data_IF_462463163756
#
_entry.id   IF_462463163756
#
_cell.length_a   1.000
_cell.length_b   1.000
_cell.length_c   1.000
_cell.angle_alpha   90.00
_cell.angle_beta   90.00
_cell.angle_gamma   90.00
#
_symmetry.space_group_name_H-M   'P 1'
#
loop_
_entity.id
_entity.type
_entity.pdbx_description
1 polymer ?
#
# COMPACT_ATOMS: atom_id res chain seq x y z
N UNK A 1 3.34 -18.30 3.16
CA UNK A 1 2.10 -19.09 3.60
C UNK A 1 0.75 -18.22 3.29
N UNK A 2 0.16 -18.55 2.25
CA UNK A 2 -1.08 -18.19 2.04
C UNK A 2 -1.80 -17.76 2.78
N UNK A 3 -2.96 -16.69 3.28
CA UNK A 3 -3.88 -16.55 4.02
C UNK A 3 -4.65 -17.20 3.98
N UNK A 4 -5.17 -17.56 3.23
CA UNK A 4 -6.27 -18.89 3.23
C UNK A 4 -5.76 -19.96 3.87
N UNK A 5 -4.33 -20.81 4.13
CA UNK A 5 -3.84 -21.74 4.02
C UNK A 5 -3.70 -21.58 6.16
N UNK A 6 -3.70 -20.14 6.60
CA UNK A 6 -3.35 -19.86 7.80
C UNK A 6 -5.28 -19.88 8.51
N UNK A 7 -6.55 -19.48 7.67
CA UNK A 7 -7.45 -19.82 8.12
C UNK A 7 -7.96 -21.06 8.03
N UNK A 8 -7.46 -21.89 6.91
CA UNK A 8 -7.77 -22.98 7.37
C UNK A 8 -7.14 -23.79 8.47
N UNK A 9 -6.08 -23.64 8.32
CA UNK A 9 -5.11 -24.53 10.16
C UNK A 9 -6.18 -24.15 11.18
N UNK A 10 -6.26 -22.37 11.21
CA UNK A 10 -7.08 -22.61 12.40
C UNK A 10 -8.34 -23.22 12.97
N UNK A 11 -8.99 -22.97 11.34
CA UNK A 11 -10.62 -23.34 11.30
C UNK A 11 -10.20 -25.29 11.80
N UNK A 12 -9.63 -25.90 11.51
CA UNK A 12 -9.43 -27.18 11.49
C UNK A 12 -9.06 -27.50 13.02
N UNK A 13 -8.02 -26.36 13.36
CA UNK A 13 -7.78 -26.48 14.65
C UNK A 13 -8.95 -26.04 16.12
N UNK A 14 -9.78 -25.43 15.54
CA UNK A 14 -11.21 -24.84 16.42
C UNK A 14 -12.09 -26.18 16.25
N UNK A 15 -12.37 -26.45 15.27
CA UNK A 15 -13.22 -27.61 15.12
C UNK A 15 -12.34 -28.77 15.89
N UNK A 16 -11.05 -29.22 15.88
CA UNK A 16 -10.64 -30.53 16.67
C UNK A 16 -10.67 -29.94 18.07
N UNK A 17 -10.57 -28.86 18.38
CA UNK A 17 -10.50 -28.27 19.47
C UNK A 17 -12.00 -28.40 20.62
N UNK A 18 -13.03 -28.15 19.33
CA UNK A 18 -14.47 -27.85 19.80
C UNK A 18 -15.23 -29.76 19.60
N UNK A 19 -14.39 -30.73 18.92
CA UNK A 19 -14.89 -31.71 19.02
C UNK A 19 -14.24 -32.72 20.35
N UNK A 20 -12.79 -32.22 20.77
CA UNK A 20 -12.26 -32.95 22.08
C UNK A 20 -13.04 -32.07 23.09
N UNK A 21 -14.02 -30.87 22.89
CA UNK A 21 -14.62 -29.94 24.28
C UNK A 21 -15.27 -30.88 24.70
N UNK A 22 -15.57 -31.13 23.35
CA UNK A 22 -17.39 -31.78 23.14
C UNK A 22 -17.54 -33.14 23.95
N UNK A 23 -16.73 -34.05 23.57
CA UNK A 23 -16.55 -35.37 24.13
C UNK A 23 -15.85 -34.77 25.26
N UNK A 24 -15.50 -34.22 25.92
CA UNK A 24 -14.76 -34.33 27.11
C UNK A 24 -16.30 -33.85 28.74
N UNK A 25 -17.05 -32.94 27.64
CA UNK A 25 -18.30 -32.17 28.66
C UNK A 25 -19.24 -33.11 28.83
N UNK A 26 -19.45 -34.62 28.13
CA UNK A 26 -19.65 -35.89 28.18
C UNK A 26 -18.68 -36.83 29.54
N UNK A 27 -17.84 -36.70 30.22
CA UNK A 27 -17.38 -37.15 30.73
C UNK A 27 -17.11 -36.50 32.16
N UNK A 28 -17.85 -36.57 33.36
CA UNK A 28 -17.88 -35.82 34.37
C UNK A 28 -17.01 -36.09 35.72
N UNK A 29 -16.11 -36.99 35.06
CA UNK A 29 -15.08 -37.95 36.25
C UNK A 29 -13.57 -36.81 35.64
N UNK A 30 -13.34 -36.05 34.72
CA UNK A 30 -12.24 -35.49 34.11
C UNK A 30 -11.76 -34.66 35.21
N UNK A 31 -10.44 -34.47 35.45
CA UNK A 31 -9.91 -33.24 36.90
C UNK A 31 -9.80 -32.15 36.48
N UNK A 32 -10.45 -31.00 36.48
CA UNK A 32 -10.64 -29.92 36.19
C UNK A 32 -9.25 -29.09 35.56
N UNK A 33 -8.00 -29.78 35.55
CA UNK A 33 -7.13 -29.01 35.32
C UNK A 33 -7.20 -29.51 33.57
N UNK A 34 -8.02 -30.42 33.11
CA UNK A 34 -8.10 -30.74 32.01
C UNK A 34 -8.94 -29.74 31.14
N UNK A 35 -10.08 -29.39 31.55
CA UNK A 35 -10.96 -28.00 31.28
C UNK A 35 -10.07 -26.96 31.28
N UNK A 36 -9.19 -26.34 32.28
CA UNK A 36 -8.63 -25.36 32.41
C UNK A 36 -7.81 -25.34 31.14
N UNK A 37 -7.00 -26.58 30.94
CA UNK A 37 -5.77 -26.73 29.68
C UNK A 37 -6.86 -25.97 28.02
N UNK A 38 -8.31 -27.10 28.24
CA UNK A 38 -9.17 -26.57 26.88
C UNK A 38 -9.42 -25.49 26.91
N UNK A 39 -9.40 -24.61 27.77
CA UNK A 39 -9.74 -23.22 28.04
C UNK A 39 -8.57 -21.76 27.56
N UNK A 40 -7.29 -22.28 28.24
CA UNK A 40 -6.32 -21.95 27.71
C UNK A 40 -5.74 -21.95 26.11
N UNK A 41 -5.89 -23.15 25.72
CA UNK A 41 -5.64 -23.32 24.23
C UNK A 41 -6.85 -22.57 23.64
N UNK A 42 -8.27 -22.35 23.87
CA UNK A 42 -8.93 -21.83 22.91
C UNK A 42 -8.05 -20.01 22.92
N UNK A 43 -8.28 -19.51 24.44
CA UNK A 43 -7.60 -18.12 24.55
C UNK A 43 -6.50 -17.64 23.94
N UNK A 44 -5.74 -19.15 23.59
CA UNK A 44 -4.56 -18.88 22.85
C UNK A 44 -4.73 -18.71 21.51
N UNK A 45 -5.39 -19.59 20.70
CA UNK A 45 -6.26 -19.44 19.40
C UNK A 45 -6.58 -18.55 19.26
N UNK A 46 -7.23 -18.22 19.63
CA UNK A 46 -8.37 -16.45 19.22
C UNK A 46 -7.49 -15.72 19.76
N UNK A 47 -6.61 -15.45 20.70
CA UNK A 47 -5.65 -14.20 20.72
C UNK A 47 -4.35 -14.39 19.07
N UNK A 48 -3.96 -15.73 19.12
CA UNK A 48 -3.11 -16.07 17.54
C UNK A 48 -3.91 -15.44 16.78
N UNK A 49 -5.06 -15.37 16.47
CA UNK A 49 -6.22 -14.99 15.21
C UNK A 49 -5.89 -13.07 15.35
N UNK A 50 -6.18 -12.94 16.01
CA UNK A 50 -6.69 -11.91 16.62
C UNK A 50 -5.01 -10.65 16.51
N UNK A 51 -4.27 -11.16 17.07
CA UNK A 51 -3.01 -10.61 17.27
C UNK A 51 -2.14 -9.92 15.74
N UNK A 52 -2.52 -10.82 14.09
CA UNK A 52 -1.87 -10.13 13.12
C UNK A 52 -2.82 -8.65 12.58
N UNK A 53 -3.74 -8.77 12.70
CA UNK A 53 -5.31 -7.73 12.48
C UNK A 53 -5.15 -6.92 13.50
N UNK A 54 -4.55 -6.76 14.78
CA UNK A 54 -4.50 -5.87 15.63
C UNK A 54 -3.29 -5.24 15.25
N UNK A 55 -2.51 -5.67 14.97
CA UNK A 55 -0.77 -5.24 15.15
C UNK A 55 -0.71 -4.27 13.37
N UNK A 56 -1.12 -5.15 12.61
CA UNK A 56 -1.58 -4.40 11.18
C UNK A 56 -2.78 -2.57 11.44
N UNK A 57 -3.90 -3.00 12.10
CA UNK A 57 -4.48 -1.49 12.58
C UNK A 57 -3.53 -0.48 13.30
N UNK A 58 -2.75 -1.13 14.16
CA UNK A 58 -1.91 -0.55 15.13
C UNK A 58 -0.86 0.33 13.68
N UNK A 59 -0.22 -0.24 13.09
CA UNK A 59 0.88 -0.13 12.49
C UNK A 59 0.05 1.07 11.26
N UNK A 60 -0.71 0.28 10.24
CA UNK A 60 -1.44 1.86 10.09
C UNK A 60 -1.73 3.17 10.53
N UNK A 61 -2.85 2.74 11.58
CA UNK A 61 -2.65 4.21 12.67
C UNK A 61 -1.26 5.10 12.87
N UNK A 62 -0.48 4.27 13.07
CA UNK A 62 1.02 4.66 13.71
C UNK A 62 1.32 5.49 12.50
N UNK A 63 1.30 5.07 11.12
CA UNK A 63 2.02 5.46 10.19
C UNK A 63 0.92 6.34 9.42
N UNK A 64 -0.36 6.44 9.70
CA UNK A 64 -1.33 7.48 9.29
C UNK A 64 -0.59 8.87 10.13
N UNK A 65 -0.32 8.81 11.20
CA UNK A 65 -0.48 9.65 12.46
C UNK A 65 1.25 10.02 11.90
N UNK A 66 1.90 9.72 11.59
CA UNK A 66 3.82 9.77 11.27
C UNK A 66 3.49 10.90 9.97
N UNK A 67 2.57 10.20 9.38
CA UNK A 67 2.27 10.89 7.73
C UNK A 67 1.68 12.27 7.64
N UNK A 68 0.57 12.43 9.28
CA UNK A 68 0.00 13.56 9.20
C UNK A 68 1.05 14.43 9.86
N UNK A 69 2.03 14.14 10.83
CA UNK A 69 2.50 15.06 11.14
C UNK A 69 4.13 15.29 10.13
N UNK A 70 4.50 14.39 9.63
CA UNK A 70 5.43 15.07 8.43
C UNK A 70 4.77 16.09 7.50
N UNK A 71 3.68 15.74 7.04
CA UNK A 71 2.74 16.73 6.33
C UNK A 71 2.64 18.01 6.39
N UNK A 72 2.36 18.08 7.67
CA UNK A 72 1.96 19.67 8.73
C UNK A 72 4.01 20.39 8.57
N UNK A 73 4.69 19.52 9.06
CA UNK A 73 5.83 20.30 8.90
C UNK A 73 6.16 20.40 7.49
N UNK A 74 6.06 19.97 6.42
CA UNK A 74 6.24 20.23 4.79
C UNK A 74 5.54 21.51 4.64
N UNK A 75 3.86 21.55 5.27
CA UNK A 75 3.42 22.69 4.88
C UNK A 75 3.92 24.26 5.64
N UNK A 76 4.48 24.11 6.65
CA UNK A 76 5.16 24.82 7.39
C UNK A 76 6.56 25.24 6.69
N UNK A 77 7.09 24.35 6.32
CA UNK A 77 8.70 24.76 5.26
C UNK A 77 7.88 25.27 3.75
N UNK A 78 6.84 25.65 3.61
CA UNK A 78 6.42 26.47 2.56
C UNK A 78 6.02 25.83 1.58
N UNK A 79 5.68 24.10 1.76
CA UNK A 79 4.29 23.18 1.09
C UNK A 79 4.87 23.10 -0.70
N UNK A 80 4.01 23.55 -1.24
CA UNK A 80 4.25 23.11 -2.79
C UNK A 80 4.96 24.55 -3.25
N UNK A 81 4.98 25.60 -2.49
CA UNK A 81 5.86 26.97 -2.93
C UNK A 81 7.27 26.70 -2.73
N UNK A 82 7.75 25.77 -1.60
CA UNK A 82 9.10 25.95 -1.93
C UNK A 82 9.40 24.69 -2.40
N UNK A 83 9.22 24.35 -3.36
CA UNK A 83 9.61 23.22 -4.56
C UNK A 83 10.52 24.34 -5.70
N UNK A 84 11.03 23.75 -5.68
CA UNK A 84 12.31 24.31 -6.85
C UNK A 84 12.13 23.24 -7.87
N UNK A 85 11.87 23.19 -9.13
CA UNK A 85 11.47 22.30 -10.13
C UNK A 85 12.98 22.41 -10.39
N UNK A 86 13.53 20.99 -11.34
CA UNK A 86 14.78 20.93 -11.63
C UNK A 86 14.29 20.24 -13.03
N UNK A 87 15.15 20.45 -14.15
CA UNK A 87 15.21 19.89 -15.80
C UNK A 87 15.13 18.75 -15.52
N UNK A 88 13.83 17.60 -16.18
CA UNK A 88 14.21 16.16 -16.16
C UNK A 88 15.17 15.59 -16.43
N UNK A 89 15.79 16.57 -17.64
CA UNK A 89 17.30 15.67 -17.95
C UNK A 89 18.38 15.47 -16.92
N UNK A 90 18.60 16.41 -15.77
CA UNK A 90 19.07 16.31 -14.77
C UNK A 90 18.71 14.71 -14.02
N UNK A 91 17.53 14.90 -14.09
CA UNK A 91 16.84 13.70 -13.18
C UNK A 91 17.18 11.84 -13.91
N UNK A 92 17.85 12.02 -14.76
CA UNK A 92 18.37 10.80 -16.13
C UNK A 92 16.67 10.36 -16.78
N UNK A 93 15.70 10.85 -16.59
CA UNK A 93 14.24 10.60 -17.19
C UNK A 93 14.34 10.51 -19.07
N UNK A 94 14.15 9.84 -19.58
CA UNK A 94 13.89 9.47 -20.60
C UNK A 94 12.90 8.75 -21.17
N UNK A 95 12.10 9.23 -22.39
CA UNK A 95 12.47 10.41 -23.06
C UNK A 95 12.23 11.73 -22.50
N UNK A 96 12.82 12.65 -22.58
CA UNK A 96 12.96 14.08 -21.92
C UNK A 96 12.63 14.90 -23.01
N UNK A 97 11.33 15.65 -22.98
CA UNK A 97 11.22 17.03 -23.25
C UNK A 97 11.99 18.04 -22.80
N UNK A 98 12.45 19.18 -23.97
CA UNK A 98 13.62 20.13 -23.18
C UNK A 98 12.55 20.90 -22.18
N UNK A 99 11.55 21.11 -22.00
CA UNK A 99 10.92 22.06 -21.02
C UNK A 99 10.27 21.16 -20.01
N UNK A 100 10.25 19.76 -19.84
CA UNK A 100 10.36 18.97 -19.07
C UNK A 100 11.08 19.27 -17.57
N UNK A 101 10.15 20.05 -16.33
CA UNK A 101 10.61 19.92 -15.19
C UNK A 101 9.64 18.64 -14.14
N UNK A 102 10.48 18.38 -13.28
CA UNK A 102 11.00 17.56 -12.79
C UNK A 102 10.80 17.98 -11.19
N UNK A 103 9.25 17.60 -10.51
CA UNK A 103 9.05 18.62 -9.04
C UNK A 103 9.19 17.56 -7.74
N UNK A 104 9.06 16.23 -8.20
CA UNK A 104 9.30 15.77 -7.12
C UNK A 104 10.16 13.95 -7.86
N UNK A 105 11.17 13.56 -6.95
CA UNK A 105 11.35 12.01 -7.04
C UNK A 105 11.79 11.23 -5.90
N UNK A 106 10.84 9.92 -5.53
CA UNK A 106 11.03 9.51 -4.68
C UNK A 106 11.57 8.09 -5.19
N UNK A 107 12.00 6.81 -4.19
CA UNK A 107 12.06 5.81 -4.62
C UNK A 107 11.39 4.38 -3.98
N UNK A 108 9.97 3.69 -4.63
CA UNK A 108 9.46 3.59 -3.76
C UNK A 108 9.16 1.51 -4.29
N UNK A 109 8.02 0.96 -3.77
CA UNK A 109 7.98 -0.14 -4.34
C UNK A 109 6.83 0.49 -5.76
N UNK A 110 6.46 -0.33 -6.58
CA UNK A 110 5.24 0.20 -7.30
C UNK A 110 4.61 -1.34 -7.94
N UNK A 111 3.21 -1.22 -7.40
CA UNK A 111 2.70 -2.78 -7.73
C UNK A 111 1.47 -2.36 -9.11
N UNK A 112 1.14 -3.82 -9.56
CA UNK A 112 0.03 -3.22 -10.81
C UNK A 112 -0.57 -4.32 -10.75
N UNK A 113 -1.55 -3.66 -10.72
CA UNK A 113 -2.85 -4.93 -11.24
C UNK A 113 -3.09 -5.73 -12.86
N UNK A 114 -3.56 -6.68 -12.57
CA UNK A 114 -3.54 -7.62 -13.50
C UNK A 114 -4.64 -7.16 -14.72
N UNK A 115 -3.53 -6.79 -16.03
CA UNK A 115 -4.12 -5.88 -16.99
C UNK A 115 -3.59 -5.08 -17.85
N UNK A 116 -2.47 -4.78 -17.05
CA UNK A 116 -1.76 -3.53 -17.50
C UNK A 116 -0.70 -4.19 -18.91
N UNK A 117 -0.73 -3.23 -19.64
CA UNK A 117 -0.21 -4.29 -20.99
C UNK A 117 0.84 -3.22 -21.45
N UNK A 118 1.59 -3.02 -20.38
CA UNK A 118 2.94 -2.01 -20.58
C UNK A 118 3.83 -3.04 -20.15
N UNK A 119 3.58 -3.97 -19.41
CA UNK A 119 5.23 -4.72 -18.60
C UNK A 119 4.38 -6.20 -18.76
N UNK A 120 5.81 -7.03 -19.29
CA UNK A 120 5.91 -8.53 -18.78
C UNK A 120 6.14 -9.02 -17.55
N UNK A 121 4.40 -9.34 -17.08
CA UNK A 121 4.48 -9.58 -15.90
C UNK A 121 4.71 -11.14 -15.27
N UNK A 122 6.02 -11.67 -16.77
CA UNK A 122 6.49 -13.06 -16.26
C UNK A 122 7.11 -12.57 -14.57
N UNK A 123 7.35 -11.95 -13.68
CA UNK A 123 7.83 -11.14 -12.70
C UNK A 123 6.87 -11.73 -11.66
N UNK A 124 7.04 -12.85 -10.93
CA UNK A 124 6.67 -13.46 -9.90
C UNK A 124 5.54 -12.91 -9.07
N UNK A 125 4.27 -13.35 -8.87
CA UNK A 125 2.97 -12.65 -8.44
C UNK A 125 3.50 -12.74 -6.73
N UNK A 126 3.50 -11.76 -6.42
CA UNK A 126 4.28 -11.77 -4.81
C UNK A 126 2.93 -11.22 -4.47
N UNK A 127 2.74 -11.81 -3.15
CA UNK A 127 1.87 -11.70 -2.00
C UNK A 127 1.27 -10.24 -1.91
N UNK A 128 0.29 -10.24 -1.52
CA UNK A 128 -0.41 -8.92 -1.31
C UNK A 128 0.49 -8.00 -0.17
N UNK A 129 0.71 -6.90 -0.44
CA UNK A 129 1.17 -5.96 0.45
C UNK A 129 0.39 -5.61 1.48
N UNK A 130 0.55 -6.62 2.34
CA UNK A 130 -0.09 -6.39 3.80
C UNK A 130 0.03 -5.45 4.67
N UNK A 131 1.01 -3.96 4.56
CA UNK A 131 1.25 -2.91 4.77
C UNK A 131 0.45 -1.86 3.75
N UNK A 132 -0.29 -1.94 3.15
CA UNK A 132 -1.04 -0.75 2.39
C UNK A 132 -2.18 -1.23 2.53
N UNK A 133 -3.01 -0.75 2.92
CA UNK A 133 -4.71 -0.47 3.02
C UNK A 133 -5.33 -0.17 1.98
N UNK A 134 -5.64 -0.68 1.17
CA UNK A 134 -6.41 -0.70 -0.40
C UNK A 134 -7.98 -0.26 -0.04
N UNK A 135 -8.32 0.99 -0.38
CA UNK A 135 -9.41 1.34 -0.38
C UNK A 135 -10.26 0.11 -1.76
N UNK A 136 -10.92 -0.54 -1.25
CA UNK A 136 -12.11 -1.45 -2.42
C UNK A 136 -11.46 -2.84 -2.15
N UNK A 137 -12.08 -3.59 -3.23
CA UNK A 137 -12.04 -4.62 -3.45
C UNK A 137 -10.70 -5.58 -3.44
N UNK A 138 -9.76 -6.72 -2.68
CA UNK A 138 -8.73 -7.17 -2.61
C UNK A 138 -8.49 -7.41 -4.81
N UNK A 139 -7.49 -6.27 -5.45
CA UNK A 139 -7.26 -6.82 -6.35
C UNK A 139 -5.93 -7.52 -6.43
N UNK A 140 -5.75 -8.45 -7.33
CA UNK A 140 -4.52 -9.27 -7.65
C UNK A 140 -3.31 -8.09 -8.05
N UNK A 141 -2.54 -7.98 -7.30
CA UNK A 141 -1.31 -7.15 -7.49
C UNK A 141 -0.26 -7.79 -7.95
N UNK A 142 0.32 -7.19 -9.20
CA UNK A 142 1.40 -7.51 -9.15
C UNK A 142 3.26 -6.97 -8.72
N UNK A 143 3.82 -7.71 -7.83
CA UNK A 143 4.64 -6.36 -7.43
C UNK A 143 6.18 -6.15 -8.38
N UNK A 144 5.91 -5.05 -9.09
CA UNK A 144 6.93 -4.28 -9.89
C UNK A 144 8.28 -4.25 -9.22
N UNK A 145 9.31 -4.18 -9.02
CA UNK A 145 10.44 -4.16 -8.61
C UNK A 145 10.53 -2.73 -7.99
N UNK A 146 11.32 -2.42 -7.00
CA UNK A 146 12.07 -1.08 -6.81
C UNK A 146 12.21 -0.11 -7.66
N UNK A 147 11.57 1.04 -7.57
CA UNK A 147 11.45 1.79 -9.03
C UNK A 147 11.60 3.08 -8.38
N UNK A 148 12.07 4.24 -9.11
CA UNK A 148 11.85 5.31 -8.83
C UNK A 148 10.87 6.26 -9.62
N UNK A 149 9.61 7.04 -8.77
CA UNK A 149 8.88 7.62 -9.15
C UNK A 149 9.15 9.40 -9.20
N UNK A 150 9.17 9.39 -10.77
CA UNK A 150 9.46 11.13 -11.09
C UNK A 150 8.00 11.77 -11.28
N UNK A 151 7.92 12.91 -10.70
CA UNK A 151 6.82 13.86 -11.12
C UNK A 151 7.16 14.51 -11.80
N UNK A 152 6.75 15.55 -12.87
CA UNK A 152 6.60 15.75 -13.78
C UNK A 152 5.85 16.64 -14.34
N UNK A 153 6.00 17.98 -14.81
CA UNK A 153 4.71 19.15 -15.03
C UNK A 153 3.98 18.26 -16.39
N UNK A 154 4.33 17.43 -16.99
CA UNK A 154 2.99 16.23 -18.17
C UNK A 154 3.25 15.19 -17.90
N UNK A 155 3.75 14.31 -16.93
CA UNK A 155 3.16 13.03 -16.34
C UNK A 155 4.15 12.59 -14.98
N UNK A 156 3.81 10.99 -14.53
CA UNK A 156 4.33 10.51 -13.74
C UNK A 156 5.13 9.18 -14.46
N UNK A 157 6.52 9.07 -13.90
CA UNK A 157 7.69 8.02 -14.69
C UNK A 157 8.05 7.01 -13.73
N UNK A 158 7.74 6.15 -13.62
CA UNK A 158 8.20 5.38 -12.98
C UNK A 158 9.41 4.22 -13.95
N UNK A 159 10.71 4.78 -13.09
CA UNK A 159 12.25 4.27 -13.81
C UNK A 159 12.57 3.00 -12.88
N UNK A 160 12.61 1.89 -13.29
CA UNK A 160 13.46 0.89 -12.61
C UNK A 160 14.15 -0.04 -13.88
N UNK A 161 14.46 -1.15 -12.83
CA UNK A 161 15.91 -1.64 -13.98
C UNK A 161 14.42 -2.91 -14.62
N UNK A 162 14.30 -2.61 -15.86
CA UNK A 162 13.74 -3.42 -17.05
C UNK A 162 11.74 -3.01 -16.68
N UNK A 163 11.89 -1.62 -16.03
CA UNK A 163 10.82 -1.07 -16.04
C UNK A 163 10.53 0.04 -16.33
N UNK A 164 9.89 0.71 -17.20
CA UNK A 164 9.75 2.07 -17.51
C UNK A 164 8.30 2.45 -17.83
N UNK A 165 7.49 2.82 -16.94
CA UNK A 165 5.90 3.53 -17.00
C UNK A 165 6.00 4.59 -17.40
N UNK A 166 5.57 5.37 -18.23
CA UNK A 166 5.29 6.81 -18.12
C UNK A 166 3.74 6.66 -18.39
N UNK A 167 3.41 7.64 -17.67
CA UNK A 167 1.70 7.66 -17.05
C UNK A 167 1.78 9.55 -17.82
N UNK A 168 1.09 10.23 -19.07
CA UNK A 168 0.91 10.96 -19.38
C UNK A 168 -0.14 11.84 -18.48
N UNK A 169 -0.69 12.73 -17.82
CA UNK A 169 -1.67 13.28 -16.91
C UNK A 169 -3.18 13.10 -17.49
N UNK A 170 -3.10 13.45 -19.43
CA UNK A 170 -4.00 12.98 -19.65
C UNK A 170 -4.84 11.71 -20.05
N UNK A 171 -4.25 10.74 -19.63
CA UNK A 171 -4.16 9.13 -19.46
C UNK A 171 -4.94 8.77 -17.69
N UNK A 172 -4.06 9.54 -16.75
CA UNK A 172 -4.31 9.40 -15.43
C UNK A 172 -6.19 9.97 -15.44
N UNK A 173 -6.95 8.93 -15.21
CA UNK A 173 -8.96 9.54 -14.54
C UNK A 173 -8.58 9.77 -13.64
N UNK A 174 -7.86 9.31 -12.23
CA UNK A 174 -8.07 9.55 -10.70
C UNK A 174 -7.28 9.32 -10.63
N UNK A 175 -6.62 9.44 -8.81
CA UNK A 175 -5.68 9.40 -8.27
C UNK A 175 -6.60 9.05 -6.66
N UNK A 176 -5.88 8.21 -5.65
CA UNK A 176 -6.20 8.07 -4.31
C UNK A 176 -5.39 8.36 -3.50
N UNK A 177 -5.26 8.47 -2.32
CA UNK A 177 -4.27 8.50 -1.56
C UNK A 177 -4.48 7.35 0.03
N UNK A 178 -3.57 6.30 0.12
CA UNK A 178 -3.51 5.51 1.12
C UNK A 178 -2.41 5.46 2.03
N UNK A 179 -3.17 5.28 3.35
CA UNK A 179 -1.41 5.06 4.28
C UNK A 179 -0.19 5.14 3.69
N UNK A 180 0.16 3.92 2.61
CA UNK A 180 1.21 3.50 2.39
C UNK A 180 1.43 3.85 0.91
N UNK A 181 0.45 4.69 0.08
CA UNK A 181 1.00 5.05 -1.07
C UNK A 181 0.11 5.88 -2.05
N UNK A 182 0.07 5.89 -3.15
CA UNK A 182 -0.97 6.78 -4.17
C UNK A 182 -1.33 5.65 -4.92
N UNK A 183 -2.48 5.70 -5.57
CA UNK A 183 -3.20 4.75 -6.03
C UNK A 183 -3.60 5.32 -7.32
N UNK A 184 -3.26 5.39 -8.67
CA UNK A 184 -3.32 6.09 -9.66
C UNK A 184 -4.25 4.96 -10.56
N UNK A 185 -5.46 5.33 -10.78
CA UNK A 185 -6.30 5.11 -12.16
C UNK A 185 -6.15 4.94 -13.07
N UNK A 186 -5.83 3.80 -14.15
CA UNK A 186 -6.17 4.89 -15.78
C UNK A 186 -7.54 3.76 -16.09
N UNK A 187 -7.61 4.00 -17.79
CA UNK A 187 -8.94 3.44 -18.18
C UNK A 187 -8.68 2.09 -17.61
N UNK A 188 -7.99 1.05 -17.79
CA UNK A 188 -8.35 -0.06 -17.67
C UNK A 188 -7.38 -0.89 -16.46
N UNK A 189 -6.60 -0.46 -16.28
CA UNK A 189 -5.53 -0.71 -15.11
C UNK A 189 -5.64 0.19 -13.70
N UNK A 190 -4.92 -0.17 -13.06
CA UNK A 190 -4.31 0.44 -11.27
C UNK A 190 -3.73 -0.03 -10.95
N UNK A 191 -2.35 1.21 -11.02
CA UNK A 191 -1.19 1.06 -10.19
C UNK A 191 -1.16 1.74 -8.71
N UNK A 192 -0.37 0.99 -7.76
CA UNK A 192 -0.09 1.85 -6.48
C UNK A 192 1.33 2.00 -6.60
N UNK A 193 1.95 2.95 -5.88
CA UNK A 193 3.19 3.59 -6.02
C UNK A 193 3.05 3.52 -4.30
N UNK A 194 3.85 2.93 -3.50
CA UNK A 194 4.54 3.42 -2.26
C UNK A 194 5.05 4.69 -2.08
N UNK A 195 5.07 5.43 -1.14
CA UNK A 195 5.56 6.78 -0.82
C UNK A 195 5.93 6.98 0.86
N UNK A 196 6.93 7.78 0.94
CA UNK A 196 7.49 7.64 2.27
C UNK A 196 6.10 8.62 3.01
N UNK A 197 5.89 9.96 2.45
CA UNK A 197 4.68 10.48 2.74
C UNK A 197 3.89 10.28 1.76
N UNK A 198 2.61 9.81 0.90
CA UNK A 198 1.75 9.78 0.52
C UNK A 198 0.88 11.39 0.25
N UNK A 199 0.77 11.85 1.35
CA UNK A 199 -0.01 12.89 1.48
C UNK A 199 0.22 14.34 0.81
N UNK A 200 2.41 14.49 0.93
CA UNK A 200 3.12 15.65 0.39
C UNK A 200 3.20 15.03 -1.25
N UNK A 201 3.52 13.95 -1.43
CA UNK A 201 3.34 13.29 -3.03
C UNK A 201 2.00 13.79 -3.64
N UNK A 202 0.53 13.67 -3.06
CA UNK A 202 -0.36 13.74 -3.84
C UNK A 202 -0.22 14.84 -4.00
N UNK A 203 -0.14 16.21 -2.97
CA UNK A 203 -0.30 17.62 -3.25
C UNK A 203 0.66 18.13 -4.45
N UNK A 204 2.11 17.52 -4.69
CA UNK A 204 3.14 17.70 -5.28
C UNK A 204 2.12 17.21 -6.91
N UNK A 205 1.88 16.21 -6.84
CA UNK A 205 0.87 15.55 -8.04
C UNK A 205 -0.25 16.66 -8.66
N UNK A 206 -0.69 16.78 -7.86
CA UNK A 206 -1.68 17.78 -7.87
C UNK A 206 -1.81 19.26 -8.26
N UNK A 207 -0.25 19.79 -7.95
CA UNK A 207 0.46 21.11 -8.45
C UNK A 207 1.01 20.84 -9.69
N UNK A 208 1.81 19.54 -10.39
CA UNK A 208 2.15 19.51 -11.37
C UNK A 208 1.22 19.02 -12.43
N UNK A 209 -0.23 18.70 -12.04
CA UNK A 209 -1.33 18.37 -12.72
C UNK A 209 -1.82 19.54 -13.42
N UNK A 210 -1.81 20.19 -12.23
CA UNK A 210 -3.45 21.15 -12.59
C UNK A 210 -2.38 23.18 -12.41
N UNK A 211 -1.26 22.97 -12.37
CA UNK A 211 -0.16 24.44 -12.74
C UNK A 211 -0.23 25.34 -11.71
N UNK A 212 -1.16 25.12 -10.87
CA UNK A 212 -1.59 26.29 -9.80
C UNK A 212 -2.19 25.96 -8.67
N UNK A 213 -1.36 26.30 -7.29
CA UNK A 213 -2.09 25.93 -6.08
C UNK A 213 -3.42 26.64 -6.14
N UNK A 214 -4.69 25.99 -5.94
CA UNK A 214 -5.99 26.06 -5.28
C UNK A 214 -5.65 27.37 -4.05
N UNK A 215 -5.60 28.52 -3.88
CA UNK A 215 -5.12 29.49 -3.03
C UNK A 215 -5.94 29.46 -2.78
N UNK A 216 -7.46 28.79 -2.56
CA UNK A 216 -8.78 29.19 -2.32
C UNK A 216 -9.34 28.55 -1.67
N UNK A 217 -9.41 27.54 -0.37
CA UNK A 217 -9.99 26.72 0.51
C UNK A 217 -10.08 27.55 1.88
N UNK A 218 -10.06 28.94 1.83
CA UNK A 218 -10.97 29.42 2.97
C UNK A 218 -12.27 28.62 3.78
#
# INVERSE_FOLDING_TARGET
MTYALRKLIAFVFLGGMFWFIYQDLGNIDQPWFMHALGLLTIAFAVFWMLIPTVVVKLRIRRRVRQNRERYEKWLADGGVAAIRPRPAKKVRLEPVDPDELAFFHEKGTLYVSSGFSGIDLAARPVGHPSDVAFPGKQRDFHVCQRTHCYMTNRRVAFDGKGLDVDLPFGELKSFSVSPGGIVFTLAESVLLFTFQNPLVAADVLRFARDGVPSSNAG
#
